data_IF_346715865318
#
_entry.id   IF_346715865318
#
_cell.length_a   1.000
_cell.length_b   1.000
_cell.length_c   1.000
_cell.angle_alpha   90.00
_cell.angle_beta   90.00
_cell.angle_gamma   90.00
#
_symmetry.space_group_name_H-M   'P 1'
#
loop_
_entity.id
_entity.type
_entity.pdbx_description
1 polymer ?
#
# COMPACT_ATOMS: atom_id res chain seq x y z
N UNK A 1 2.50 -27.66 -0.92
CA UNK A 1 2.80 -25.99 -0.68
C UNK A 1 4.19 -26.10 0.33
N UNK A 2 5.35 -25.96 -0.12
CA UNK A 2 6.37 -26.21 0.65
C UNK A 2 6.56 -25.35 1.93
N UNK A 3 7.27 -26.25 2.90
CA UNK A 3 6.93 -25.43 4.19
C UNK A 3 7.65 -23.95 4.06
N UNK A 4 8.40 -23.83 3.43
CA UNK A 4 9.00 -21.91 3.33
C UNK A 4 7.83 -20.86 2.82
N UNK A 5 6.65 -21.65 1.69
CA UNK A 5 5.67 -20.81 1.45
C UNK A 5 4.46 -20.99 2.20
N UNK A 6 4.06 -21.80 3.48
CA UNK A 6 3.38 -22.44 4.46
C UNK A 6 4.07 -20.68 5.41
N UNK A 7 5.42 -20.93 6.05
CA UNK A 7 5.78 -19.69 7.36
C UNK A 7 5.51 -18.74 6.28
N UNK A 8 5.79 -18.16 5.29
CA UNK A 8 5.74 -17.12 4.41
C UNK A 8 4.78 -16.14 4.36
N UNK A 9 3.57 -17.25 3.61
CA UNK A 9 1.90 -16.94 3.51
C UNK A 9 1.09 -17.38 4.69
N UNK A 10 1.33 -18.13 5.69
CA UNK A 10 0.23 -18.69 7.28
C UNK A 10 -0.55 -19.47 6.14
N UNK A 11 -1.78 -19.64 6.53
CA UNK A 11 -2.64 -20.53 6.60
C UNK A 11 -3.19 -20.16 4.90
N UNK A 12 -3.28 -19.13 4.64
CA UNK A 12 -3.93 -18.49 3.15
C UNK A 12 -2.96 -19.42 2.12
N UNK A 13 -3.74 -19.88 1.28
CA UNK A 13 -3.25 -20.43 -0.49
C UNK A 13 -2.58 -19.63 -1.31
N UNK A 14 -1.65 -19.63 -1.81
CA UNK A 14 -1.07 -19.06 -3.24
C UNK A 14 -1.98 -18.17 -3.75
N UNK A 15 -2.29 -18.46 -4.77
CA UNK A 15 -4.19 -17.74 -4.89
C UNK A 15 -4.84 -17.10 -4.56
N UNK A 16 -4.90 -17.39 -3.30
CA UNK A 16 -5.93 -16.36 -2.66
C UNK A 16 -5.19 -14.46 -1.81
N UNK A 17 -3.98 -15.25 -1.45
CA UNK A 17 -2.82 -14.02 -1.30
C UNK A 17 -2.85 -13.46 -2.22
N UNK A 18 -2.42 -13.85 -3.92
CA UNK A 18 -2.03 -13.12 -4.92
C UNK A 18 -3.27 -12.01 -5.30
N UNK A 19 -4.31 -12.78 -5.07
CA UNK A 19 -5.68 -11.95 -5.22
C UNK A 19 -5.84 -10.67 -4.30
N UNK A 20 -5.59 -11.02 -3.33
CA UNK A 20 -5.68 -10.19 -1.88
C UNK A 20 -4.75 -8.81 -2.61
N UNK A 21 -3.41 -9.52 -2.63
CA UNK A 21 -2.31 -8.29 -3.22
C UNK A 21 -2.99 -7.37 -4.53
N UNK A 22 -3.73 -7.84 -5.34
CA UNK A 22 -3.91 -7.62 -6.56
C UNK A 22 -5.19 -6.55 -6.15
N UNK A 23 -6.21 -6.57 -5.32
CA UNK A 23 -7.12 -5.81 -4.63
C UNK A 23 -6.14 -4.55 -4.05
N UNK A 24 -5.28 -4.77 -3.08
CA UNK A 24 -4.56 -3.75 -2.30
C UNK A 24 -3.85 -2.94 -3.08
N UNK A 25 -3.30 -3.46 -4.47
CA UNK A 25 -2.47 -2.30 -5.36
C UNK A 25 -3.25 -1.71 -6.29
N UNK A 26 -4.74 -1.97 -6.33
CA UNK A 26 -6.03 -1.76 -6.80
C UNK A 26 -6.07 -0.02 -6.16
N UNK A 27 -6.54 -0.50 -4.72
CA UNK A 27 -7.09 0.57 -3.53
C UNK A 27 -5.59 1.37 -3.46
N UNK A 28 -4.48 1.17 -3.41
CA UNK A 28 -3.35 1.93 -3.34
C UNK A 28 -3.36 2.99 -4.76
N UNK A 29 -3.43 2.39 -5.85
CA UNK A 29 -3.66 3.13 -7.36
C UNK A 29 -4.47 3.84 -6.73
N UNK A 30 -5.72 4.02 -6.34
CA UNK A 30 -6.99 4.41 -6.41
C UNK A 30 -6.64 5.85 -5.30
N UNK A 31 -6.00 5.80 -4.30
CA UNK A 31 -5.44 6.84 -3.24
C UNK A 31 -4.43 7.56 -4.04
N UNK A 32 -3.65 6.62 -4.63
CA UNK A 32 -2.77 7.99 -5.45
C UNK A 32 -3.37 9.22 -6.56
N UNK A 33 -4.01 8.50 -6.89
CA UNK A 33 -5.02 9.09 -8.13
C UNK A 33 -5.93 10.67 -7.16
N UNK A 34 -6.77 9.70 -6.41
CA UNK A 34 -7.35 11.07 -5.53
C UNK A 34 -6.13 11.74 -5.15
N UNK A 35 -5.20 11.75 -4.78
CA UNK A 35 -4.12 12.29 -3.71
C UNK A 35 -4.10 13.51 -4.68
N UNK A 36 -3.19 12.83 -6.05
CA UNK A 36 -2.50 13.63 -7.04
C UNK A 36 -3.69 14.52 -7.57
N UNK A 37 -4.87 14.51 -7.86
CA UNK A 37 -5.80 15.34 -8.55
C UNK A 37 -5.63 16.62 -7.21
N UNK A 38 -5.76 16.07 -5.90
CA UNK A 38 -6.21 17.06 -5.28
C UNK A 38 -4.76 18.01 -4.77
N UNK A 39 -3.34 17.06 -4.85
CA UNK A 39 -2.27 17.86 -4.51
C UNK A 39 -1.72 18.31 -5.69
N UNK A 40 -1.49 18.07 -6.80
CA UNK A 40 -1.24 18.65 -8.12
C UNK A 40 -2.09 19.74 -8.73
N UNK A 41 -3.20 20.02 -8.56
CA UNK A 41 -4.18 21.08 -8.75
C UNK A 41 -3.37 22.40 -8.42
N UNK A 42 -2.94 22.66 -7.56
CA UNK A 42 -1.98 23.73 -6.60
C UNK A 42 -0.37 23.79 -6.48
N UNK A 43 0.49 23.13 -7.41
CA UNK A 43 1.55 22.68 -6.80
C UNK A 43 2.67 23.48 -8.42
N UNK A 44 2.97 24.18 -8.07
CA UNK A 44 4.17 24.91 -9.30
C UNK A 44 5.03 23.90 -9.89
N UNK A 45 5.20 22.80 -9.16
CA UNK A 45 6.33 21.84 -9.36
C UNK A 45 5.49 20.31 -10.45
N UNK A 46 4.42 20.96 -10.08
CA UNK A 46 3.66 20.09 -10.98
C UNK A 46 4.01 19.98 -13.15
N UNK A 47 4.13 19.50 -13.37
CA UNK A 47 4.41 19.01 -15.22
C UNK A 47 3.15 19.43 -15.71
N UNK A 48 3.18 20.67 -16.62
CA UNK A 48 1.87 21.42 -17.48
C UNK A 48 0.93 20.22 -18.01
N UNK A 49 1.51 19.15 -18.50
CA UNK A 49 0.98 17.69 -19.02
C UNK A 49 0.90 16.69 -17.92
N UNK A 50 -0.56 15.92 -18.08
CA UNK A 50 -0.49 14.86 -17.22
C UNK A 50 0.83 13.71 -17.54
N UNK A 51 1.65 13.07 -16.55
CA UNK A 51 2.93 11.89 -17.01
C UNK A 51 2.82 11.04 -15.80
N UNK A 52 2.25 10.02 -15.93
CA UNK A 52 1.56 8.52 -15.62
C UNK A 52 3.41 8.15 -14.59
N UNK A 53 4.46 8.65 -15.61
CA UNK A 53 5.55 8.24 -15.27
C UNK A 53 6.08 9.32 -13.92
N UNK A 54 5.73 10.78 -13.67
CA UNK A 54 6.44 11.50 -12.63
C UNK A 54 5.22 10.42 -11.18
N UNK A 55 3.80 10.29 -11.80
CA UNK A 55 3.08 9.96 -10.55
C UNK A 55 3.78 8.41 -9.65
N UNK A 56 4.04 7.92 -10.91
CA UNK A 56 4.94 6.37 -10.35
C UNK A 56 6.00 6.77 -9.42
N UNK A 57 6.84 7.75 -9.86
CA UNK A 57 8.55 8.25 -9.50
C UNK A 57 8.19 8.98 -7.70
N UNK A 58 7.25 10.04 -7.75
CA UNK A 58 6.85 10.51 -6.72
C UNK A 58 6.29 9.72 -5.56
N UNK A 59 5.60 8.86 -5.89
CA UNK A 59 5.04 7.74 -5.06
C UNK A 59 5.89 6.17 -5.25
N UNK A 60 6.97 5.89 -5.69
CA UNK A 60 7.34 4.86 -5.57
C UNK A 60 7.62 4.19 -4.30
N UNK A 61 8.57 5.25 -3.82
CA UNK A 61 8.63 4.68 -1.87
C UNK A 61 7.79 4.58 -1.27
N UNK A 62 6.56 5.23 -1.25
CA UNK A 62 5.06 5.21 -0.93
C UNK A 62 4.91 3.68 -0.98
N UNK A 63 4.87 3.40 -2.45
CA UNK A 63 3.98 2.29 -2.69
C UNK A 63 4.77 1.33 -2.16
N UNK A 64 6.12 1.16 -2.67
CA UNK A 64 7.31 -0.03 -1.72
C UNK A 64 6.99 -0.05 -0.42
N UNK A 65 7.12 1.09 0.66
CA UNK A 65 6.16 0.91 1.56
C UNK A 65 5.03 0.40 1.97
N UNK A 66 4.01 1.11 1.57
CA UNK A 66 2.55 0.54 1.68
C UNK A 66 2.29 -0.92 1.04
N UNK A 67 3.31 -1.51 0.61
CA UNK A 67 3.48 -3.16 -0.57
C UNK A 67 3.68 -4.17 0.56
N UNK A 68 4.90 -3.48 1.73
CA UNK A 68 5.42 -4.24 2.75
C UNK A 68 4.62 -4.25 3.89
N UNK A 69 3.88 -3.01 4.22
CA UNK A 69 3.20 -3.25 5.15
C UNK A 69 1.84 -3.59 4.48
N UNK A 70 1.13 -4.02 3.90
CA UNK A 70 0.18 -4.55 3.51
C UNK A 70 0.55 -6.04 3.66
N UNK A 71 1.95 -6.38 3.02
CA UNK A 71 1.80 -7.86 3.04
C UNK A 71 2.21 -8.64 4.70
N UNK A 72 2.97 -7.53 5.48
CA UNK A 72 3.06 -7.50 7.12
C UNK A 72 1.54 -8.20 7.66
N UNK A 73 0.74 -6.98 7.39
CA UNK A 73 -0.87 -6.87 7.97
C UNK A 73 -1.26 -8.08 7.44
N UNK A 74 -1.31 -8.87 6.04
CA UNK A 74 -2.34 -9.45 5.43
C UNK A 74 -1.59 -11.03 6.55
N UNK A 75 -0.13 -10.93 5.97
CA UNK A 75 0.57 -12.40 7.08
C UNK A 75 -0.24 -12.66 8.28
N UNK A 76 0.12 -11.30 8.90
CA UNK A 76 0.03 -11.67 10.59
C UNK A 76 -1.47 -11.34 11.16
N UNK A 77 -2.28 -10.59 10.51
CA UNK A 77 -3.72 -10.44 10.69
C UNK A 77 -5.04 -11.81 11.27
N UNK A 78 -4.31 -12.57 10.96
CA UNK A 78 -4.78 -14.38 11.63
C UNK A 78 -3.93 -14.39 12.46
N UNK A 79 -3.16 -14.16 12.83
CA UNK A 79 -2.39 -14.30 14.70
C UNK A 79 -2.77 -13.67 15.22
N UNK A 80 -2.56 -11.93 14.64
CA UNK A 80 -2.56 -10.90 15.90
C UNK A 80 -4.45 -10.70 15.97
N UNK A 81 -5.45 -10.78 15.08
CA UNK A 81 -6.19 -10.05 15.02
C UNK A 81 -7.99 -11.32 15.63
N UNK A 82 -7.18 -12.69 14.66
CA UNK A 82 -7.94 -14.07 14.43
C UNK A 82 -8.77 -13.95 13.46
N UNK A 83 -8.52 -12.86 12.36
CA UNK A 83 -9.54 -12.47 11.76
C UNK A 83 -8.57 -12.57 10.14
N UNK A 84 -9.33 -13.58 9.12
CA UNK A 84 -8.72 -13.87 8.31
C UNK A 84 -9.17 -12.07 7.25
N UNK A 85 -8.18 -11.99 6.28
CA UNK A 85 -8.44 -10.90 5.68
C UNK A 85 -9.57 -11.55 4.32
N UNK A 86 -10.94 -10.32 4.42
CA UNK A 86 -11.68 -10.34 3.22
C UNK A 86 -10.96 -9.95 1.84
N UNK A 87 -12.02 -9.81 0.88
CA UNK A 87 -11.63 -9.37 -0.48
C UNK A 87 -10.99 -7.63 -0.13
N UNK A 88 -12.42 -7.23 0.40
CA UNK A 88 -12.68 -5.61 0.97
C UNK A 88 -11.49 -5.09 1.98
N UNK A 89 -11.62 -6.02 2.73
CA UNK A 89 -10.32 -5.66 3.69
C UNK A 89 -9.43 -4.88 2.79
N UNK A 90 -8.19 -6.03 2.29
CA UNK A 90 -7.06 -5.60 1.52
C UNK A 90 -7.49 -4.65 0.62
N UNK A 91 -8.32 -4.50 -0.44
CA UNK A 91 -8.57 -2.87 -0.95
C UNK A 91 -8.44 -2.03 -0.11
N UNK A 92 -9.46 -1.57 1.36
CA UNK A 92 -8.99 -0.84 2.10
C UNK A 92 -7.94 -0.69 2.50
N UNK A 93 -7.33 -1.69 2.74
CA UNK A 93 -5.34 -1.96 3.36
C UNK A 93 -4.69 -1.04 2.03
N UNK A 94 -4.91 -1.31 0.92
CA UNK A 94 -4.05 -0.79 -0.08
C UNK A 94 -4.38 0.92 0.04
N UNK A 95 -5.11 1.04 -0.11
CA UNK A 95 -6.07 2.82 0.12
C UNK A 95 -5.48 3.28 1.17
N UNK A 96 -5.24 2.67 2.53
CA UNK A 96 -5.25 3.51 3.70
C UNK A 96 -3.54 3.51 3.97
N UNK A 97 -3.17 2.01 3.30
CA UNK A 97 -1.20 2.46 3.63
C UNK A 97 -0.43 3.38 3.29
N UNK A 98 -1.30 3.86 2.09
CA UNK A 98 -0.19 4.53 1.22
C UNK A 98 -0.17 6.15 2.10
N UNK A 99 -1.33 6.44 2.89
CA UNK A 99 -1.61 7.44 3.98
C UNK A 99 -0.63 7.19 5.08
N UNK A 100 -0.36 6.18 5.46
CA UNK A 100 0.25 5.51 6.94
C UNK A 100 1.69 5.49 6.39
N UNK A 101 2.42 5.31 5.21
CA UNK A 101 3.54 5.35 4.88
C UNK A 101 3.84 7.10 4.69
N UNK A 102 2.92 8.12 4.41
CA UNK A 102 3.69 9.49 4.12
C UNK A 102 3.82 10.08 5.81
N UNK A 103 2.89 9.52 6.72
CA UNK A 103 2.51 9.63 8.27
C UNK A 103 4.26 9.76 8.91
N UNK A 104 4.09 8.26 8.40
CA UNK A 104 5.99 7.50 9.03
C UNK A 104 6.83 8.73 8.62
N UNK A 105 6.74 8.69 7.57
CA UNK A 105 8.05 9.57 6.55
C UNK A 105 7.99 11.12 7.24
N UNK A 106 6.43 11.58 7.50
CA UNK A 106 6.72 13.11 8.30
C UNK A 106 7.45 13.34 9.56
N UNK A 107 6.85 11.87 10.63
CA UNK A 107 7.24 11.69 11.99
C UNK A 107 8.98 11.72 11.76
N UNK A 108 9.42 11.01 10.88
CA UNK A 108 11.03 10.76 10.60
C UNK A 108 11.62 12.28 10.57
N UNK A 109 10.98 12.99 9.71
CA UNK A 109 11.54 14.11 9.60
C UNK A 109 11.53 15.18 10.72
N UNK A 110 10.37 15.16 11.82
CA UNK A 110 10.44 15.56 12.86
C UNK A 110 10.72 15.53 13.94
N UNK A 111 11.14 13.93 14.00
CA UNK A 111 12.48 13.48 15.20
C UNK A 111 13.75 14.47 15.17
N UNK A 112 13.78 14.50 13.46
CA UNK A 112 15.28 14.62 13.04
C UNK A 112 15.71 16.48 13.51
N UNK A 113 14.79 17.15 13.77
CA UNK A 113 14.90 18.48 14.44
C UNK A 113 14.88 18.87 15.59
#
# INVERSE_FOLDING_TARGET
>A
MSQFLTQLLGTTDLPTYAAWFVLAFIGAATAILIRAKVKYKSSEETPDKWRWGFLIQDNLINLLVGFLITFIFLRFSNETLKMEPTAFGALIIGATNNELALLFMKFSMKARK
#
